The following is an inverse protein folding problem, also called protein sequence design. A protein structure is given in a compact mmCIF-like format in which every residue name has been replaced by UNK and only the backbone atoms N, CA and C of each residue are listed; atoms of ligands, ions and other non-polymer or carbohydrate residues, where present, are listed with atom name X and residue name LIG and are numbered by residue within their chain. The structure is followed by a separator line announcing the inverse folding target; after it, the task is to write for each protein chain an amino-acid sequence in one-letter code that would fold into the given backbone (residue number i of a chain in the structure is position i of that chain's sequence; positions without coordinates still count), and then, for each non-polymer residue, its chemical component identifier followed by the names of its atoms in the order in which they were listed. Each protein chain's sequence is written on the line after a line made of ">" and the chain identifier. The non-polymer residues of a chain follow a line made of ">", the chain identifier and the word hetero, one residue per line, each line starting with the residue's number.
data_IF_109454891844
#
_entry.id   IF_109454891844
#
_cell.length_a   1.000
_cell.length_b   1.000
_cell.length_c   1.000
_cell.angle_alpha   90.00
_cell.angle_beta   90.00
_cell.angle_gamma   90.00
#
_symmetry.space_group_name_H-M   'P 1'
#
loop_
_entity.id
_entity.type
_entity.pdbx_description
1 polymer ?
#
# COMPACT_ATOMS: atom_id res chain seq x y z
N UNK A 1 21.61 0.77 19.17
CA UNK A 1 19.73 0.64 18.93
C UNK A 1 20.10 -0.23 17.95
N UNK A 2 19.14 -1.04 17.10
CA UNK A 2 18.79 -1.15 15.62
C UNK A 2 17.84 -0.21 15.10
N UNK A 3 17.85 0.63 14.38
CA UNK A 3 17.27 1.69 13.96
C UNK A 3 16.29 0.86 12.62
N UNK A 4 15.30 0.75 12.28
CA UNK A 4 14.88 0.21 11.14
C UNK A 4 13.74 1.37 10.57
N UNK A 5 14.75 2.75 10.90
CA UNK A 5 14.50 4.08 9.75
C UNK A 5 15.04 4.40 8.74
N UNK A 6 14.36 5.10 7.89
CA UNK A 6 15.86 5.20 6.34
C UNK A 6 17.02 6.09 7.70
N UNK A 7 18.46 6.23 6.74
CA UNK A 7 19.24 6.71 6.72
C UNK A 7 18.97 8.53 6.00
N UNK A 8 19.99 9.34 6.12
CA UNK A 8 20.23 10.76 6.05
C UNK A 8 20.42 10.58 4.15
N UNK A 9 20.87 9.23 3.46
CA UNK A 9 20.97 8.99 2.19
C UNK A 9 19.89 8.08 1.14
N UNK A 10 19.10 7.73 2.23
CA UNK A 10 17.01 7.43 1.81
C UNK A 10 17.74 6.02 1.91
N UNK A 11 18.31 5.21 2.27
CA UNK A 11 18.58 4.08 3.07
C UNK A 11 18.25 3.42 3.93
N UNK A 12 16.97 2.40 3.91
CA UNK A 12 17.28 1.42 4.78
C UNK A 12 18.25 0.26 4.90
N UNK A 13 19.32 -0.17 5.67
CA UNK A 13 19.90 -1.01 5.39
C UNK A 13 20.61 -0.53 4.21
N UNK A 14 20.66 -1.69 3.69
CA UNK A 14 21.57 -1.64 1.95
C UNK A 14 19.76 -1.58 0.80
N UNK A 15 18.97 -1.34 1.35
CA UNK A 15 17.95 -1.40 0.65
C UNK A 15 17.56 0.49 0.41
N UNK A 16 17.27 1.11 -1.21
CA UNK A 16 16.93 2.30 -0.93
C UNK A 16 17.61 3.01 -2.20
N UNK A 17 17.41 4.11 -1.81
CA UNK A 17 18.43 5.26 -2.40
C UNK A 17 17.67 6.05 -3.47
N UNK A 18 18.10 6.72 -4.74
CA UNK A 18 17.58 6.86 -5.02
C UNK A 18 18.38 7.17 -6.98
N UNK A 19 17.75 6.08 -7.88
CA UNK A 19 18.31 5.46 -8.93
C UNK A 19 17.91 5.83 -10.14
N UNK A 20 17.81 6.72 -10.51
CA UNK A 20 17.28 8.08 -11.54
C UNK A 20 18.12 8.52 -12.50
N UNK A 21 17.19 8.56 -13.58
CA UNK A 21 18.06 9.86 -14.50
C UNK A 21 18.02 10.83 -14.42
N UNK A 22 19.43 11.56 -14.52
CA UNK A 22 20.05 13.13 -14.62
C UNK A 22 18.88 13.72 -15.03
N UNK A 23 17.88 13.91 -15.80
CA UNK A 23 17.17 14.46 -16.19
C UNK A 23 16.28 14.84 -14.88
N UNK A 24 16.09 13.98 -14.00
CA UNK A 24 14.96 14.08 -12.89
C UNK A 24 15.70 14.42 -11.37
N UNK A 25 17.21 14.36 -11.65
CA UNK A 25 18.00 14.56 -10.65
C UNK A 25 17.23 15.86 -9.70
N UNK A 26 17.35 16.66 -10.27
CA UNK A 26 16.86 18.76 -9.99
C UNK A 26 15.63 18.26 -9.36
N UNK A 27 14.82 17.91 -9.95
CA UNK A 27 12.84 17.89 -8.99
C UNK A 27 13.28 16.76 -8.02
N UNK A 28 13.83 15.86 -8.13
CA UNK A 28 13.89 14.43 -6.84
C UNK A 28 14.50 15.54 -5.94
N UNK A 29 15.86 16.35 -6.07
CA UNK A 29 16.53 16.97 -4.69
C UNK A 29 15.80 18.16 -4.45
N UNK A 30 14.31 18.80 -5.25
CA UNK A 30 13.41 19.72 -5.15
C UNK A 30 12.54 19.08 -4.11
N UNK A 31 12.16 17.78 -4.71
CA UNK A 31 11.20 17.37 -3.22
C UNK A 31 12.00 16.76 -2.10
N UNK A 32 13.33 16.41 -2.24
CA UNK A 32 14.11 15.95 -1.08
C UNK A 32 13.75 17.37 0.47
N UNK A 33 14.03 18.40 -0.69
CA UNK A 33 14.26 19.40 0.31
C UNK A 33 12.89 20.06 0.76
N UNK A 34 11.78 20.46 0.18
CA UNK A 34 10.41 20.65 0.39
C UNK A 34 9.74 19.66 1.12
N UNK A 35 9.98 17.99 1.01
CA UNK A 35 8.68 17.48 1.79
C UNK A 35 9.51 17.48 3.48
N UNK A 36 10.61 17.84 3.74
CA UNK A 36 11.27 17.83 4.98
C UNK A 36 10.97 19.10 6.08
N UNK A 37 10.87 19.86 4.91
CA UNK A 37 10.18 21.24 5.06
C UNK A 37 8.58 21.43 5.50
N UNK A 38 8.43 20.78 5.07
CA UNK A 38 6.31 21.08 4.72
C UNK A 38 6.00 20.00 5.72
N UNK A 39 6.58 19.19 5.60
CA UNK A 39 5.62 18.03 6.64
C UNK A 39 6.45 18.23 8.06
N UNK A 40 7.26 19.42 8.48
CA UNK A 40 7.75 20.10 9.87
C UNK A 40 6.77 21.35 9.97
N UNK A 41 5.86 21.88 8.61
CA UNK A 41 5.00 23.18 8.64
C UNK A 41 4.30 23.15 9.30
N UNK A 42 3.89 23.70 10.37
CA UNK A 42 2.52 23.90 11.53
C UNK A 42 1.29 24.52 10.64
N UNK A 43 1.03 24.98 9.36
CA UNK A 43 0.16 25.49 8.27
C UNK A 43 -0.01 23.66 7.69
N UNK A 44 1.12 23.12 7.38
CA UNK A 44 0.73 21.83 6.32
C UNK A 44 -0.10 21.08 7.07
N UNK A 45 0.36 20.82 8.45
CA UNK A 45 -0.16 19.58 9.52
C UNK A 45 -1.72 20.03 9.64
N UNK A 46 -2.06 21.34 10.07
CA UNK A 46 -3.23 21.82 10.57
C UNK A 46 -4.24 21.37 9.01
N UNK A 47 -3.71 21.81 8.34
CA UNK A 47 -4.24 21.64 6.44
C UNK A 47 -4.53 20.26 6.33
N UNK A 48 -3.11 19.44 6.64
CA UNK A 48 -3.41 18.00 6.31
C UNK A 48 -4.87 17.21 7.21
N UNK A 49 -4.44 17.25 8.74
CA UNK A 49 -5.21 16.91 9.82
C UNK A 49 -6.67 17.62 9.79
N UNK A 50 -6.82 18.68 8.97
CA UNK A 50 -8.42 19.07 8.81
C UNK A 50 -9.18 18.02 7.43
N UNK A 51 -8.19 17.80 6.81
CA UNK A 51 -8.78 17.32 5.03
C UNK A 51 -8.55 15.95 5.69
N UNK A 52 -8.23 15.14 6.71
CA UNK A 52 -7.77 13.83 7.05
C UNK A 52 -9.30 13.54 7.78
N UNK A 53 -9.51 14.65 8.83
CA UNK A 53 -10.35 14.76 9.76
C UNK A 53 -11.68 14.54 8.98
N UNK A 54 -11.90 15.63 8.10
CA UNK A 54 -13.47 16.23 7.73
C UNK A 54 -13.89 15.69 5.93
N UNK A 55 -12.96 15.46 5.62
CA UNK A 55 -13.01 15.19 4.31
C UNK A 55 -12.67 13.83 3.96
N UNK A 56 -11.26 12.83 4.65
CA UNK A 56 -11.68 11.53 4.75
C UNK A 56 -12.44 10.66 5.80
N UNK A 57 -12.86 11.21 6.89
CA UNK A 57 -13.51 10.66 7.61
C UNK A 57 -12.87 10.19 9.04
N UNK A 58 -11.43 10.45 9.47
CA UNK A 58 -10.43 10.25 10.23
C UNK A 58 -10.67 10.90 11.52
N UNK A 59 -11.07 9.87 12.34
CA UNK A 59 -10.12 8.05 12.80
C UNK A 59 -11.31 7.12 12.30
N UNK A 60 -10.42 6.34 11.41
CA UNK A 60 -10.77 5.12 10.83
C UNK A 60 -11.18 4.41 12.27
N UNK A 61 -12.16 3.46 12.50
CA UNK A 61 -12.72 2.32 13.76
C UNK A 61 -11.24 1.46 13.97
N UNK A 62 -11.41 1.24 15.21
CA UNK A 62 -10.11 0.06 15.49
C UNK A 62 -11.44 -0.85 15.92
N UNK A 63 -11.80 -1.79 14.87
CA UNK A 63 -13.33 -2.45 15.54
C UNK A 63 -12.45 -4.08 15.98
N UNK A 64 -13.11 -4.38 17.44
CA UNK A 64 -13.13 -5.54 17.99
C UNK A 64 -14.07 -6.43 17.12
N UNK A 65 -13.54 -7.25 15.91
CA UNK A 65 -13.90 -8.75 15.39
C UNK A 65 -14.56 -9.83 16.08
N UNK A 66 -15.84 -9.52 16.86
CA UNK A 66 -15.87 -10.33 17.92
C UNK A 66 -16.11 -11.94 17.82
N UNK A 67 -16.92 -12.32 16.56
CA UNK A 67 -17.04 -13.78 16.08
C UNK A 67 -15.44 -14.26 15.27
N UNK A 68 -15.06 -13.42 14.25
CA UNK A 68 -13.64 -13.42 14.31
C UNK A 68 -12.56 -14.27 15.83
N UNK A 69 -12.70 -13.05 16.78
CA UNK A 69 -11.98 -13.51 18.04
C UNK A 69 -12.31 -14.70 18.39
N UNK A 70 -13.47 -15.21 18.49
CA UNK A 70 -13.83 -15.97 19.11
C UNK A 70 -13.51 -17.70 18.55
N UNK A 71 -13.18 -17.24 17.14
CA UNK A 71 -12.55 -18.26 15.93
C UNK A 71 -11.16 -18.60 16.33
N UNK A 72 -10.54 -18.05 16.64
CA UNK A 72 -8.92 -17.54 16.63
C UNK A 72 -8.89 -17.97 18.30
N UNK A 73 -9.87 -17.91 19.22
CA UNK A 73 -9.56 -17.86 20.44
C UNK A 73 -8.46 -16.70 21.27
N UNK A 74 -8.56 -15.73 20.50
CA UNK A 74 -7.74 -14.22 20.72
C UNK A 74 -8.52 -13.03 20.09
N UNK A 75 -8.00 -11.86 21.10
CA UNK A 75 -8.67 -10.62 20.56
C UNK A 75 -8.06 -9.97 18.82
N UNK A 76 -8.89 -9.77 18.18
CA UNK A 76 -8.80 -9.69 16.63
C UNK A 76 -9.42 -8.43 16.37
N UNK A 77 -8.74 -6.93 16.59
CA UNK A 77 -8.98 -5.74 16.05
C UNK A 77 -8.75 -5.51 14.29
N UNK A 78 -9.47 -5.24 14.05
CA UNK A 78 -9.50 -4.32 12.55
C UNK A 78 -9.57 -3.07 12.60
N UNK A 79 -8.66 -2.72 11.94
CA UNK A 79 -8.23 -1.42 11.66
C UNK A 79 -8.73 -0.78 10.51
N UNK A 80 -10.14 -0.22 10.45
CA UNK A 80 -10.65 -0.28 9.45
C UNK A 80 -10.71 0.94 8.25
N UNK A 81 -9.32 0.81 7.45
CA UNK A 81 -9.25 2.04 6.34
C UNK A 81 -9.82 1.73 5.05
N UNK A 82 -10.64 0.76 5.09
CA UNK A 82 -11.89 0.24 4.06
C UNK A 82 -12.71 1.55 4.04
N UNK A 83 -13.28 2.04 5.60
CA UNK A 83 -14.01 2.88 5.62
C UNK A 83 -14.09 4.36 5.62
N UNK A 84 -12.86 5.01 4.87
CA UNK A 84 -12.15 6.04 4.56
C UNK A 84 -13.10 5.96 3.27
N UNK A 85 -12.97 7.83 3.34
CA UNK A 85 -13.12 8.48 1.81
C UNK A 85 -12.74 7.64 0.51
N UNK A 86 -12.88 7.23 -0.30
CA UNK A 86 -12.45 6.26 -1.54
C UNK A 86 -12.64 4.81 -1.36
N UNK A 87 -12.45 4.56 0.05
CA UNK A 87 -12.73 2.95 0.35
C UNK A 87 -11.55 2.43 0.32
N UNK A 88 -10.61 3.22 1.13
CA UNK A 88 -9.26 2.37 1.19
C UNK A 88 -7.96 3.64 1.31
N UNK A 89 -6.98 3.07 2.34
CA UNK A 89 -6.07 3.34 2.62
C UNK A 89 -5.26 4.71 1.59
N UNK A 90 -5.30 4.50 0.56
CA UNK A 90 -4.74 5.19 -0.34
C UNK A 90 -4.73 6.80 -0.16
N UNK A 91 -5.65 7.24 0.14
CA UNK A 91 -6.22 8.58 0.44
C UNK A 91 -5.54 9.02 1.34
N UNK A 92 -5.20 8.32 2.65
CA UNK A 92 -4.09 9.64 3.35
C UNK A 92 -2.79 9.91 2.82
N UNK A 93 -2.40 8.90 1.66
CA UNK A 93 -1.33 9.53 1.26
C UNK A 93 -1.51 10.72 -0.16
N UNK A 94 -2.43 10.39 -0.47
CA UNK A 94 -2.60 11.33 -1.87
C UNK A 94 -2.94 12.28 -1.65
N UNK A 95 -3.49 12.90 -0.24
CA UNK A 95 -4.02 13.96 0.31
C UNK A 95 -2.40 14.37 0.51
N UNK A 96 -1.49 14.04 1.20
CA UNK A 96 -0.33 14.40 1.57
C UNK A 96 0.42 14.94 0.33
N UNK A 97 0.62 13.97 -0.49
CA UNK A 97 1.51 14.47 -1.81
C UNK A 97 0.56 15.89 -2.75
N UNK A 98 -0.43 15.19 -2.74
CA UNK A 98 -0.90 16.67 -3.38
C UNK A 98 -0.80 17.96 -2.85
N UNK A 99 -1.16 17.97 -1.69
CA UNK A 99 -0.86 19.12 -0.83
C UNK A 99 0.25 20.13 -0.85
N UNK A 100 1.43 18.40 -0.72
CA UNK A 100 2.61 19.14 -0.95
C UNK A 100 2.67 19.83 -2.30
N UNK A 101 2.82 18.96 -3.43
CA UNK A 101 2.89 19.35 -4.95
C UNK A 101 2.72 20.78 -5.10
N UNK A 102 0.96 21.21 -4.12
CA UNK A 102 0.61 22.23 -4.83
C UNK A 102 1.60 23.75 -3.59
N UNK A 103 1.68 23.47 -3.10
CA UNK A 103 3.13 24.36 -1.80
C UNK A 103 4.20 24.26 -2.42
N UNK A 104 4.46 23.25 -3.43
CA UNK A 104 5.37 23.43 -4.57
C UNK A 104 5.67 24.32 -5.71
N UNK A 105 4.29 24.87 -6.11
CA UNK A 105 3.96 25.55 -7.05
C UNK A 105 3.79 24.55 -8.37
N UNK A 106 3.57 23.10 -8.15
CA UNK A 106 3.26 22.29 -9.08
C UNK A 106 1.93 22.66 -9.94
N UNK A 107 1.80 22.62 -10.68
CA UNK A 107 0.48 22.21 -11.46
C UNK A 107 -0.17 20.69 -12.07
N UNK A 108 0.52 20.50 -12.44
CA UNK A 108 -0.02 18.83 -13.29
C UNK A 108 0.64 17.83 -12.37
N UNK A 109 -0.46 17.19 -11.97
CA UNK A 109 0.03 15.41 -11.32
C UNK A 109 0.01 14.17 -12.03
N UNK A 110 0.72 13.40 -12.10
CA UNK A 110 0.42 12.40 -12.57
C UNK A 110 1.00 11.02 -11.78
N UNK A 111 0.20 9.89 -11.80
CA UNK A 111 -0.05 8.75 -11.09
C UNK A 111 -0.02 7.54 -11.77
N UNK A 112 0.94 6.18 -10.93
CA UNK A 112 0.31 5.04 -11.94
C UNK A 112 -0.68 4.79 -10.98
N UNK A 113 -1.39 3.28 -11.32
CA UNK A 113 -2.48 2.38 -10.82
C UNK A 113 -2.90 1.02 -11.15
N UNK A 114 -3.01 0.22 -10.50
CA UNK A 114 -2.84 -1.05 -10.99
C UNK A 114 -4.76 -1.59 -10.49
N UNK A 115 -4.92 -1.77 -9.74
CA UNK A 115 -6.21 -1.90 -9.08
C UNK A 115 -6.91 -0.60 -9.47
N UNK A 116 -6.82 0.14 -9.46
CA UNK A 116 -7.37 1.54 -9.74
C UNK A 116 -7.58 2.75 -8.49
N UNK A 117 -7.23 1.75 -7.15
CA UNK A 117 -7.79 2.57 -6.04
C UNK A 117 -6.70 3.77 -5.86
N UNK A 118 -5.68 3.60 -6.15
CA UNK A 118 -4.74 4.85 -5.97
C UNK A 118 -4.99 5.95 -7.22
N UNK A 119 -5.04 5.57 -8.36
CA UNK A 119 -5.58 6.62 -9.21
C UNK A 119 -6.67 7.07 -8.98
N UNK A 120 -7.68 6.55 -8.27
CA UNK A 120 -8.55 7.52 -7.66
C UNK A 120 -8.83 7.83 -6.43
N UNK A 121 -7.85 7.61 -5.43
CA UNK A 121 -7.88 8.03 -4.47
C UNK A 121 -7.26 9.92 -5.14
N UNK A 122 -5.68 9.65 -6.17
CA UNK A 122 -5.16 11.02 -6.68
C UNK A 122 -6.06 11.69 -7.20
N UNK A 123 -6.59 11.07 -8.52
CA UNK A 123 -7.83 12.22 -8.92
C UNK A 123 -9.22 12.64 -7.80
N UNK A 124 -9.63 11.84 -6.83
CA UNK A 124 -10.31 12.87 -5.62
C UNK A 124 -10.10 14.19 -5.34
N UNK A 125 -8.27 13.91 -5.31
CA UNK A 125 -7.55 14.81 -4.18
C UNK A 125 -7.97 15.86 -5.50
N UNK A 126 -6.95 15.74 -6.26
CA UNK A 126 -6.64 16.39 -7.60
C UNK A 126 -7.95 17.54 -7.88
N UNK A 127 -9.36 16.38 -7.62
CA UNK A 127 -10.52 17.50 -8.37
C UNK A 127 -10.59 18.38 -6.81
N UNK A 128 -10.47 17.97 -5.87
CA UNK A 128 -10.92 18.81 -4.52
C UNK A 128 -9.92 20.43 -4.46
N UNK A 129 -8.45 19.77 -5.00
CA UNK A 129 -7.48 20.78 -5.29
C UNK A 129 -7.41 21.94 -6.79
N UNK A 130 -8.20 21.29 -7.36
CA UNK A 130 -8.50 22.18 -8.63
C UNK A 130 -6.99 21.89 -9.34
N UNK A 131 -6.37 20.61 -9.65
CA UNK A 131 -5.01 20.62 -10.05
C UNK A 131 -5.42 19.08 -11.59
N UNK A 132 -4.48 19.85 -12.34
CA UNK A 132 -4.64 18.69 -13.36
C UNK A 132 -3.95 17.22 -12.96
N UNK A 133 -5.48 16.32 -13.47
CA UNK A 133 -4.82 15.14 -12.89
C UNK A 133 -4.32 14.24 -14.21
N UNK A 134 -3.04 12.66 -14.90
CA UNK A 134 -3.29 12.31 -15.65
C UNK A 134 -2.67 10.71 -14.54
N UNK A 135 -3.55 10.04 -15.21
CA UNK A 135 -3.29 8.41 -14.52
C UNK A 135 -2.86 7.14 -15.68
N UNK A 136 -2.20 6.75 -15.36
CA UNK A 136 -1.51 5.79 -16.21
C UNK A 136 -1.73 4.37 -15.73
N UNK A 137 -2.44 3.59 -16.80
CA UNK A 137 -2.53 2.73 -16.05
C UNK A 137 -2.77 1.74 -17.07
N UNK A 138 -2.10 -0.04 -16.70
CA UNK A 138 -2.05 -0.96 -17.61
C UNK A 138 -3.14 -1.15 -18.72
N UNK A 139 -3.18 -1.24 -20.07
CA UNK A 139 -4.99 -1.90 -20.31
C UNK A 139 -5.07 -2.85 -20.23
N UNK A 140 -4.13 -3.97 -19.82
CA UNK A 140 -4.61 -5.11 -18.87
C UNK A 140 -5.41 -5.07 -17.50
N UNK A 141 -5.12 -4.20 -16.99
CA UNK A 141 -6.01 -3.13 -15.83
C UNK A 141 -6.70 -2.72 -15.95
N UNK A 142 -7.22 -1.76 -16.89
CA UNK A 142 -7.91 -0.95 -17.39
C UNK A 142 -9.51 -1.61 -17.28
N UNK A 143 -9.02 -2.71 -18.29
CA UNK A 143 -10.45 -3.76 -18.49
C UNK A 143 -11.21 -4.41 -17.05
N UNK A 144 -9.89 -5.06 -16.45
CA UNK A 144 -10.54 -5.56 -15.05
C UNK A 144 -11.32 -4.94 -13.95
N UNK A 145 -10.91 -3.35 -14.03
CA UNK A 145 -10.88 -1.89 -13.00
C UNK A 145 -11.64 -1.50 -14.10
N UNK A 146 -12.50 -1.88 -14.90
CA UNK A 146 -13.91 -0.21 -15.34
C UNK A 146 -14.37 0.76 -14.53
N UNK A 147 -14.74 0.25 -13.29
CA UNK A 147 -15.32 0.98 -12.40
C UNK A 147 -14.92 2.20 -11.83
N UNK A 148 -13.22 1.80 -11.62
CA UNK A 148 -12.49 2.81 -11.39
C UNK A 148 -11.65 3.97 -11.96
N UNK A 149 -11.71 2.92 -13.25
CA UNK A 149 -11.56 4.14 -14.51
C UNK A 149 -13.03 5.28 -14.34
N UNK A 150 -13.95 4.75 -15.16
CA UNK A 150 -14.86 5.50 -14.68
C UNK A 150 -15.19 6.78 -13.60
N UNK A 151 -14.78 5.73 -12.22
CA UNK A 151 -14.86 6.89 -11.24
C UNK A 151 -13.52 8.24 -11.53
N UNK A 152 -12.46 7.77 -12.13
CA UNK A 152 -11.13 8.77 -12.24
C UNK A 152 -11.79 9.92 -13.35
N UNK A 153 -12.52 8.89 -14.15
CA UNK A 153 -12.83 10.25 -15.88
C UNK A 153 -13.73 11.29 -14.80
N UNK A 154 -14.91 10.72 -14.03
CA UNK A 154 -16.05 11.20 -13.55
C UNK A 154 -14.75 12.76 -12.40
N UNK A 155 -14.09 12.40 -11.74
CA UNK A 155 -13.23 13.08 -10.99
C UNK A 155 -12.49 13.92 -11.73
N UNK A 156 -12.45 13.83 -13.12
CA UNK A 156 -11.86 15.08 -14.45
C UNK A 156 -10.18 14.20 -14.61
N UNK A 157 -10.04 13.45 -14.04
CA UNK A 157 -8.93 13.15 -14.29
C UNK A 157 -8.54 12.49 -15.86
N UNK A 158 -7.57 12.67 -16.64
CA UNK A 158 -7.38 11.49 -17.90
C UNK A 158 -7.25 10.36 -17.35
N UNK A 159 -7.31 9.08 -18.01
CA UNK A 159 -6.95 7.73 -17.71
C UNK A 159 -5.87 7.48 -19.13
N UNK A 160 -4.61 7.18 -18.96
CA UNK A 160 -4.13 6.74 -20.25
C UNK A 160 -3.88 5.46 -19.85
N UNK A 161 -4.63 4.47 -20.86
CA UNK A 161 -3.93 2.92 -21.17
C UNK A 161 -2.65 2.80 -21.76
N UNK A 162 -2.15 2.24 -20.71
CA UNK A 162 -0.66 1.44 -21.19
C UNK A 162 -0.65 0.55 -22.02
N UNK A 163 -0.25 0.09 -23.48
CA UNK A 163 0.14 -1.18 -24.44
C UNK A 163 1.32 -1.44 -24.34
N UNK A 164 2.25 -0.58 -23.61
CA UNK A 164 3.60 -1.47 -23.46
C UNK A 164 4.11 -2.40 -22.71
N UNK A 165 4.92 -3.63 -22.98
CA UNK A 165 5.43 -4.25 -21.84
C UNK A 165 4.00 -5.62 -21.83
N UNK A 166 3.69 -5.79 -20.47
CA UNK A 166 2.62 -6.93 -20.33
C UNK A 166 1.26 -5.80 -19.77
N UNK A 167 1.29 -4.69 -20.27
CA UNK A 167 0.24 -4.05 -19.87
C UNK A 167 -0.71 -3.83 -18.30
N UNK A 168 0.46 -4.20 -17.54
CA UNK A 168 0.17 -3.72 -16.07
C UNK A 168 0.93 -3.05 -15.30
N UNK A 169 0.67 -2.73 -13.89
CA UNK A 169 1.28 -1.94 -12.77
C UNK A 169 2.89 -1.39 -13.71
N UNK A 170 3.80 -2.40 -13.61
CA UNK A 170 4.84 -2.40 -13.54
C UNK A 170 5.29 -0.94 -14.96
N UNK A 171 4.23 -1.62 -16.06
CA UNK A 171 4.39 -0.27 -17.08
C UNK A 171 3.90 0.71 -17.03
N UNK A 172 2.69 0.81 -16.02
CA UNK A 172 1.97 2.41 -16.25
C UNK A 172 3.31 2.93 -15.17
N UNK A 173 3.98 2.32 -14.23
CA UNK A 173 5.03 3.10 -13.60
C UNK A 173 5.98 3.22 -14.09
N UNK A 174 6.47 2.27 -15.60
CA UNK A 174 7.27 2.79 -16.68
C UNK A 174 6.83 4.51 -17.30
N UNK A 175 5.74 4.40 -17.68
CA UNK A 175 5.26 5.58 -18.08
C UNK A 175 5.02 6.60 -17.51
N UNK A 176 4.62 6.67 -16.50
CA UNK A 176 4.23 7.88 -15.12
C UNK A 176 6.29 8.17 -14.97
N UNK A 177 6.89 7.24 -15.11
CA UNK A 177 8.24 8.01 -15.02
C UNK A 177 8.65 8.60 -16.35
N UNK A 178 8.47 7.81 -17.46
CA UNK A 178 8.46 8.43 -19.07
C UNK A 178 8.29 9.70 -18.99
N UNK A 179 6.89 10.30 -18.43
CA UNK A 179 6.34 11.37 -18.80
C UNK A 179 6.71 12.52 -17.58
N UNK A 180 6.98 12.23 -16.44
CA UNK A 180 7.84 12.53 -15.76
C UNK A 180 9.34 13.13 -16.12
N UNK A 181 9.99 12.43 -16.47
CA UNK A 181 10.87 12.55 -17.34
C UNK A 181 10.79 13.82 -18.31
N UNK A 182 9.81 13.87 -19.23
CA UNK A 182 9.21 14.81 -20.75
C UNK A 182 9.16 16.25 -20.05
N UNK A 183 8.21 15.91 -18.50
CA UNK A 183 7.54 17.19 -17.84
C UNK A 183 8.25 17.40 -16.27
N UNK A 184 9.59 18.02 -16.17
CA UNK A 184 10.21 18.16 -14.53
C UNK A 184 9.67 19.26 -13.82
N UNK A 185 9.52 20.45 -14.74
CA UNK A 185 9.69 21.82 -14.34
C UNK A 185 8.20 21.60 -13.10
N UNK A 186 7.00 21.37 -13.78
CA UNK A 186 5.54 21.71 -13.77
C UNK A 186 4.91 20.56 -13.05
N UNK A 187 5.04 18.91 -12.93
CA UNK A 187 5.08 17.97 -13.05
C UNK A 187 5.34 17.37 -11.34
N UNK A 188 4.55 17.01 -10.90
CA UNK A 188 4.70 15.96 -9.60
C UNK A 188 4.00 15.04 -9.70
N UNK A 189 4.90 13.92 -9.64
CA UNK A 189 4.74 12.44 -9.46
C UNK A 189 4.05 12.11 -8.22
N UNK A 190 2.45 11.77 -8.11
CA UNK A 190 2.46 11.16 -6.97
C UNK A 190 2.14 9.67 -6.43
N UNK A 191 2.99 9.00 -5.95
CA UNK A 191 3.45 7.66 -6.29
C UNK A 191 2.83 7.10 -5.05
N UNK A 192 1.98 5.68 -5.51
CA UNK A 192 0.87 5.06 -4.52
C UNK A 192 1.50 4.16 -3.73
N UNK A 193 2.73 3.85 -3.59
CA UNK A 193 3.27 3.03 -2.97
C UNK A 193 4.40 3.39 -1.90
N UNK A 194 5.11 2.75 -0.37
CA UNK A 194 6.59 2.97 -0.36
C UNK A 194 7.63 2.13 -1.40
N UNK A 195 7.36 2.42 -2.64
CA UNK A 195 8.65 2.25 -3.78
C UNK A 195 8.74 3.96 -4.56
N UNK A 196 9.89 3.27 -5.31
CA UNK A 196 10.40 4.31 -6.25
C UNK A 196 11.73 5.51 -5.51
N UNK A 197 12.21 6.31 -6.15
CA UNK A 197 13.48 6.90 -5.44
C UNK A 197 13.16 7.49 -4.05
N UNK A 198 14.00 7.37 -3.43
CA UNK A 198 14.68 8.34 -2.29
C UNK A 198 14.25 10.08 -2.89
N UNK A 199 13.00 10.69 -1.91
CA UNK A 199 12.38 10.29 -0.91
C UNK A 199 11.15 9.81 -0.26
N UNK A 200 10.31 9.25 -1.72
CA UNK A 200 9.15 8.34 -1.55
C UNK A 200 8.92 7.08 -0.82
N UNK A 201 9.73 6.69 -0.67
CA UNK A 201 9.44 5.62 0.46
C UNK A 201 9.37 5.79 1.64
N UNK A 202 10.48 6.96 2.21
CA UNK A 202 9.93 7.51 3.45
C UNK A 202 8.38 8.17 3.80
N UNK A 203 8.78 8.97 2.95
CA UNK A 203 7.37 10.01 2.79
C UNK A 203 6.01 9.28 2.69
N UNK A 204 6.26 8.51 1.45
CA UNK A 204 4.53 7.59 1.73
C UNK A 204 4.27 7.35 3.17
N UNK A 205 5.50 6.71 3.52
CA UNK A 205 5.34 5.96 5.10
C UNK A 205 4.97 6.48 6.18
N UNK A 206 5.21 8.14 6.13
CA UNK A 206 5.04 8.67 7.07
C UNK A 206 3.58 9.44 6.94
N UNK A 207 3.29 9.54 5.41
CA UNK A 207 1.69 10.28 5.48
C UNK A 207 0.90 9.10 5.85
N UNK A 208 1.47 7.34 5.71
CA UNK A 208 0.15 6.68 6.37
C UNK A 208 0.38 6.06 7.09
N UNK A 209 1.66 6.20 8.59
CA UNK A 209 1.56 6.48 9.71
C UNK A 209 0.90 7.06 10.34
N UNK A 210 -0.19 7.87 9.94
CA UNK A 210 -1.59 8.19 10.43
C UNK A 210 -2.39 6.98 11.53
N UNK A 211 -1.89 5.83 10.53
CA UNK A 211 -2.68 4.60 10.82
C UNK A 211 -2.16 3.94 12.25
N UNK A 212 -1.24 3.94 12.30
CA UNK A 212 -0.34 3.49 13.48
C UNK A 212 -0.63 4.39 14.73
N UNK A 213 -0.64 5.90 14.62
CA UNK A 213 -0.60 6.37 15.29
C UNK A 213 -2.11 6.71 16.19
N UNK A 214 -2.88 6.32 15.27
CA UNK A 214 -4.44 5.91 15.67
C UNK A 214 -4.78 4.93 16.40
N UNK A 215 -3.99 3.73 15.31
CA UNK A 215 -3.89 2.46 16.78
C UNK A 215 -3.34 2.49 17.96
N UNK A 216 -2.40 3.14 18.17
CA UNK A 216 -2.00 3.84 19.64
C UNK A 216 -2.76 4.15 20.47
N UNK A 217 -3.68 4.82 20.21
CA UNK A 217 -4.00 6.04 20.49
C UNK A 217 -5.86 5.19 21.22
N UNK A 218 -6.42 3.97 20.01
CA UNK A 218 -7.12 3.57 20.61
C UNK A 218 -7.10 2.26 21.13
N UNK A 219 -6.07 1.39 20.83
CA UNK A 219 -5.57 0.52 21.68
C UNK A 219 -5.53 1.22 23.36
N UNK A 220 -5.06 2.53 23.56
CA UNK A 220 -4.85 2.63 24.71
C UNK A 220 -6.49 3.02 25.41
N UNK A 221 -7.26 3.22 24.75
CA UNK A 221 -8.88 3.56 25.08
C UNK A 221 -9.42 2.00 25.17
N UNK A 222 -9.03 1.42 24.36
CA UNK A 222 -9.80 -0.03 24.53
C UNK A 222 -9.08 -1.39 25.51
N UNK A 223 -7.74 -0.98 26.07
CA UNK A 223 -7.17 -2.08 26.35
C UNK A 223 -6.43 -1.75 27.27
N UNK A 224 -6.25 -0.32 27.79
CA UNK A 224 -5.21 0.32 28.66
C UNK A 224 -3.76 -0.02 28.41
N UNK A 225 -3.42 -0.60 27.28
CA UNK A 225 -1.78 -0.13 26.66
C UNK A 225 -2.37 -0.14 24.95
N UNK A 226 -1.02 0.95 24.37
CA UNK A 226 -0.86 1.67 23.46
C UNK A 226 -0.25 0.58 22.55
N UNK A 227 -0.14 -0.52 22.57
CA UNK A 227 0.35 -1.46 21.47
C UNK A 227 -0.05 -2.61 21.62
N UNK A 228 -0.33 -3.52 20.33
CA UNK A 228 -0.91 -5.16 20.06
C UNK A 228 0.11 -5.80 20.21
N UNK A 229 -0.15 -7.48 20.44
CA UNK A 229 0.62 -8.52 19.99
C UNK A 229 1.27 -8.76 18.97
N UNK A 230 0.45 -8.86 18.06
CA UNK A 230 0.67 -9.04 16.75
C UNK A 230 -0.02 -7.62 15.77
N UNK A 231 1.33 -6.95 15.06
CA UNK A 231 0.58 -6.45 13.90
C UNK A 231 0.59 -6.97 12.36
N UNK A 232 -0.93 -7.38 11.70
CA UNK A 232 -0.92 -8.01 10.35
C UNK A 232 -1.34 -7.02 9.55
N UNK A 233 -0.71 -7.09 8.12
CA UNK A 233 -1.41 -6.40 6.78
C UNK A 233 -0.61 -7.02 5.93
N UNK A 234 -1.12 -6.94 4.42
CA UNK A 234 -1.06 -7.32 3.16
C UNK A 234 0.06 -6.26 2.78
N UNK A 235 0.91 -7.16 1.98
CA UNK A 235 2.38 -6.38 1.24
C UNK A 235 2.15 -6.65 -0.01
N UNK A 236 1.98 -5.88 -1.18
CA UNK A 236 2.30 -5.36 -1.86
C UNK A 236 3.58 -4.30 -2.13
N UNK A 237 3.63 -3.19 -2.89
CA UNK A 237 4.47 -2.01 -2.38
C UNK A 237 4.69 -1.89 -1.04
N UNK A 238 3.53 -2.16 -0.42
CA UNK A 238 3.81 -2.38 0.89
C UNK A 238 3.41 -0.70 1.86
N UNK A 239 2.53 0.24 1.43
CA UNK A 239 2.06 1.44 1.60
C UNK A 239 1.13 1.38 3.21
N UNK A 240 0.15 0.41 2.87
CA UNK A 240 -0.32 0.03 4.08
C UNK A 240 -0.17 -0.78 5.39
N UNK A 241 0.65 -1.33 4.85
CA UNK A 241 1.98 -2.06 5.56
C UNK A 241 2.86 -1.11 6.75
N UNK A 242 3.31 -0.36 5.52
CA UNK A 242 4.23 0.80 6.38
C UNK A 242 3.36 1.72 7.78
N UNK A 243 2.01 1.95 7.07
CA UNK A 243 1.24 2.73 8.03
C UNK A 243 0.98 2.29 8.74
N UNK A 244 0.48 0.93 9.08
CA UNK A 244 0.13 0.05 10.10
C UNK A 244 1.16 -0.14 11.17
N UNK A 245 2.65 -0.12 11.05
CA UNK A 245 3.90 -0.85 11.38
C UNK A 245 5.06 0.88 11.73
N UNK A 246 4.60 1.79 11.57
CA UNK A 246 5.60 2.49 11.28
C UNK A 246 5.83 3.41 12.97
N UNK A 247 5.09 3.32 13.98
CA UNK A 247 5.20 3.89 15.72
C UNK A 247 5.74 2.70 16.02
N UNK A 248 5.54 1.18 15.72
CA UNK A 248 6.00 0.26 16.24
C UNK A 248 7.33 -0.60 15.65
N UNK A 249 8.14 0.15 14.89
CA UNK A 249 9.46 -0.47 14.44
C UNK A 249 10.18 -0.87 15.23
N UNK A 250 10.36 -0.18 15.75
CA UNK A 250 11.92 0.04 17.24
C UNK A 250 10.86 -0.73 18.23
N UNK A 251 9.67 -1.22 18.03
CA UNK A 251 9.09 -1.78 19.77
C UNK A 251 8.55 -3.49 19.67
N UNK A 252 9.79 -4.19 20.11
CA UNK A 252 10.10 -5.72 20.24
C UNK A 252 8.87 -6.20 20.72
N UNK A 253 8.08 -5.37 21.97
CA UNK A 253 7.05 -6.18 22.29
C UNK A 253 6.19 -6.68 21.13
N UNK A 254 6.23 -6.24 19.67
CA UNK A 254 4.89 -5.87 18.82
C UNK A 254 5.54 -6.88 17.91
N UNK A 255 5.10 -8.38 17.92
CA UNK A 255 5.28 -9.04 16.10
C UNK A 255 5.03 -8.87 15.52
N UNK A 256 5.59 -7.92 13.72
CA UNK A 256 5.05 -7.82 12.36
C UNK A 256 4.84 -9.04 11.70
N UNK A 257 3.60 -9.40 11.49
CA UNK A 257 3.15 -10.11 10.01
C UNK A 257 2.90 -9.64 8.73
N UNK A 258 3.74 -9.61 7.61
CA UNK A 258 3.72 -8.70 6.60
C UNK A 258 3.09 -10.31 5.56
N UNK A 259 1.30 -10.20 5.25
CA UNK A 259 1.21 -11.23 4.08
C UNK A 259 1.30 -10.89 3.12
N UNK A 260 2.05 -12.11 1.75
CA UNK A 260 2.68 -11.20 0.34
C UNK A 260 1.15 -12.47 -0.32
N UNK A 261 1.29 -12.01 -1.25
CA UNK A 261 0.32 -12.60 -2.52
C UNK A 261 1.09 -14.23 -2.72
N UNK A 262 0.67 -15.29 -2.71
CA UNK A 262 1.35 -16.30 -2.92
C UNK A 262 0.69 -16.70 -4.13
N UNK A 263 -0.41 -15.78 -5.08
CA UNK A 263 -0.85 -16.42 -6.01
C UNK A 263 -1.36 -18.23 -5.84
N UNK A 264 -0.86 -18.79 -6.80
CA UNK A 264 -1.12 -19.98 -6.93
C UNK A 264 -0.33 -21.17 -6.24
N UNK A 265 0.61 -20.18 -5.36
CA UNK A 265 1.69 -20.77 -4.81
C UNK A 265 3.04 -20.35 -5.17
N UNK A 266 3.71 -20.53 -4.02
CA UNK A 266 5.12 -19.69 -4.37
C UNK A 266 6.07 -20.88 -5.29
N UNK A 267 5.98 -22.28 -5.14
CA UNK A 267 6.24 -22.73 -6.05
C UNK A 267 5.85 -23.26 -7.58
N UNK A 268 4.92 -22.47 -8.06
CA UNK A 268 4.11 -22.20 -9.36
C UNK A 268 4.85 -21.73 -10.15
N UNK A 269 5.68 -20.38 -9.92
CA UNK A 269 6.14 -19.31 -10.56
C UNK A 269 4.85 -18.57 -10.81
N UNK A 270 3.94 -18.84 -10.65
CA UNK A 270 2.39 -17.87 -10.45
C UNK A 270 2.16 -17.20 -9.24
N UNK A 271 2.99 -16.23 -8.79
CA UNK A 271 3.05 -15.67 -7.13
C UNK A 271 3.54 -14.22 -7.42
N UNK A 272 2.96 -13.56 -6.55
CA UNK A 272 4.08 -12.03 -6.36
C UNK A 272 4.36 -11.87 -5.14
N UNK A 273 4.78 -13.17 -4.44
CA UNK A 273 5.37 -13.13 -3.00
C UNK A 273 7.12 -12.54 -3.51
N UNK A 274 6.99 -11.35 -3.63
CA UNK A 274 8.63 -10.52 -3.81
C UNK A 274 9.70 -10.77 -2.66
N UNK A 275 9.21 -10.76 -1.58
CA UNK A 275 10.21 -10.99 -0.41
C UNK A 275 10.88 -12.39 -0.15
N UNK A 276 9.90 -13.00 -0.97
CA UNK A 276 10.42 -15.06 -0.40
C UNK A 276 11.16 -15.14 -1.61
N UNK A 277 10.74 -14.69 -3.29
CA UNK A 277 11.12 -14.76 -4.65
C UNK A 277 11.99 -13.87 -5.06
N UNK A 278 11.93 -12.65 -4.56
CA UNK A 278 12.98 -11.92 -5.06
C UNK A 278 14.56 -12.08 -5.05
N UNK A 279 15.21 -11.11 -5.83
CA UNK A 279 16.37 -10.83 -5.70
C UNK A 279 16.69 -9.83 -5.73
N UNK A 280 18.06 -9.23 -4.86
CA UNK A 280 18.14 -7.77 -5.02
C UNK A 280 18.57 -7.16 -6.28
N UNK A 281 17.71 -6.36 -6.62
CA UNK A 281 17.89 -5.84 -8.13
C UNK A 281 17.42 -4.05 -7.66
N UNK A 282 17.50 -3.15 -9.06
CA UNK A 282 16.67 -2.05 -8.94
C UNK A 282 15.36 -1.63 -9.84
N UNK A 283 14.69 -1.43 -9.28
CA UNK A 283 13.12 -1.03 -9.94
C UNK A 283 13.03 0.29 -9.56
N UNK A 284 12.47 0.95 -10.58
CA UNK A 284 11.52 2.54 -10.72
C UNK A 284 12.20 3.31 -9.53
N UNK A 285 13.75 3.07 -9.50
CA UNK A 285 14.53 4.69 -8.97
C UNK A 285 15.18 3.40 -7.35
N UNK A 286 14.40 2.60 -7.49
CA UNK A 286 14.91 2.17 -5.66
C UNK A 286 15.76 0.81 -5.83
N UNK A 287 16.76 0.43 -5.01
CA UNK A 287 17.59 -0.28 -5.00
C UNK A 287 16.52 -1.24 -3.58
N UNK A 288 16.05 -2.95 -3.95
CA UNK A 288 15.75 -3.25 -3.72
C UNK A 288 15.36 -4.61 -3.58
N UNK A 289 14.35 -5.55 -3.17
CA UNK A 289 13.96 -6.77 -3.47
C UNK A 289 13.58 -6.69 -5.00
N UNK A 290 13.52 -7.56 -6.07
CA UNK A 290 12.81 -7.66 -7.47
C UNK A 290 12.34 -9.01 -7.69
N UNK A 291 11.49 -9.56 -8.56
CA UNK A 291 11.26 -10.79 -9.15
C UNK A 291 12.09 -10.65 -10.45
N UNK A 292 12.69 -11.42 -10.41
CA UNK A 292 13.71 -11.35 -11.80
C UNK A 292 14.09 -12.92 -11.94
N UNK A 293 14.55 -13.18 -12.94
CA UNK A 293 15.30 -14.22 -13.36
C UNK A 293 16.53 -13.90 -13.56
N UNK A 294 17.29 -15.05 -13.81
CA UNK A 294 19.01 -15.20 -13.86
C UNK A 294 19.66 -14.26 -14.91
N UNK A 295 18.94 -13.87 -15.58
CA UNK A 295 19.24 -12.66 -16.70
C UNK A 295 18.81 -11.29 -16.41
N UNK A 296 18.35 -11.50 -14.98
CA UNK A 296 17.94 -10.02 -14.84
C UNK A 296 16.68 -9.17 -15.56
N UNK A 297 15.84 -10.46 -15.87
CA UNK A 297 14.65 -9.68 -16.48
C UNK A 297 13.44 -9.88 -15.45
N UNK A 298 12.54 -8.70 -15.67
CA UNK A 298 11.30 -8.77 -14.32
C UNK A 298 10.89 -9.60 -14.94
N UNK A 299 10.53 -10.72 -13.54
CA UNK A 299 8.83 -11.23 -13.65
C UNK A 299 7.67 -11.34 -13.53
N UNK A 300 7.13 -11.89 -14.03
CA UNK A 300 5.42 -10.91 -14.31
C UNK A 300 4.69 -11.38 -12.81
N UNK A 301 4.34 -10.90 -11.72
CA UNK A 301 3.51 -11.47 -10.48
C UNK A 301 2.44 -11.44 -10.81
N UNK A 302 1.70 -12.74 -10.34
CA UNK A 302 0.75 -12.93 -10.34
C UNK A 302 -0.08 -12.89 -8.93
N UNK A 303 -1.33 -12.38 -8.58
CA UNK A 303 -2.58 -13.04 -8.16
C UNK A 303 -3.66 -12.68 -8.09
N UNK A 304 -4.84 -13.37 -7.91
CA UNK A 304 -6.21 -12.91 -7.55
C UNK A 304 -6.11 -11.28 -7.25
N UNK A 305 -5.73 -10.52 -6.80
CA UNK A 305 -5.11 -9.53 -6.13
C UNK A 305 -4.57 -8.50 -7.08
N UNK A 306 -4.72 -7.62 -7.93
CA UNK A 306 -4.21 -6.40 -8.60
C UNK A 306 -3.54 -6.03 -7.73
N UNK A 307 -3.89 -5.38 -6.77
CA UNK A 307 -3.13 -4.21 -5.96
C UNK A 307 -1.87 -4.60 -5.06
N UNK A 308 -1.83 -6.29 -5.16
CA UNK A 308 -0.34 -6.45 -5.14
C UNK A 308 0.71 -7.06 -5.59
N UNK A 309 0.08 -7.44 -7.08
CA UNK A 309 1.11 -7.51 -8.34
C UNK A 309 1.75 -6.17 -9.17
N UNK A 310 3.11 -6.50 -7.57
CA UNK A 310 4.19 -5.47 -7.72
C UNK A 310 5.24 -6.10 -7.76
N UNK A 311 6.29 -6.52 -8.93
CA UNK A 311 7.40 -6.94 -9.13
C UNK A 311 8.35 -6.33 -8.39
N UNK A 312 8.14 -5.91 -6.83
CA UNK A 312 9.43 -5.02 -6.43
C UNK A 312 8.90 -4.94 -5.04
N UNK A 313 9.31 -4.15 -3.87
CA UNK A 313 8.96 -4.59 -2.84
C UNK A 313 9.39 -3.09 -1.92
N UNK A 314 8.73 -2.26 -1.75
CA UNK A 314 9.26 -1.15 -0.48
C UNK A 314 10.53 -1.39 0.10
N UNK A 315 11.96 -0.64 0.24
CA UNK A 315 13.05 -1.06 0.90
C UNK A 315 12.77 -0.89 2.00
N UNK A 316 12.08 -0.71 2.68
CA UNK A 316 11.68 -0.62 4.05
C UNK A 316 11.44 -1.96 4.82
N UNK A 317 10.57 -2.53 3.63
CA UNK A 317 10.00 -4.03 4.34
C UNK A 317 11.04 -4.89 3.90
N UNK A 318 11.47 -4.70 2.56
CA UNK A 318 12.78 -5.65 2.40
C UNK A 318 14.19 -5.49 3.46
N UNK A 319 14.07 -4.26 4.18
CA UNK A 319 15.20 -4.62 5.40
C UNK A 319 14.51 -5.24 6.70
N UNK A 320 13.69 -4.85 6.64
CA UNK A 320 12.84 -5.49 8.07
C UNK A 320 12.83 -6.72 8.00
N UNK A 321 12.24 -7.42 6.62
CA UNK A 321 12.33 -8.98 6.35
C UNK A 321 14.19 -9.65 6.47
N UNK A 322 14.56 -8.81 5.90
CA UNK A 322 16.22 -9.21 5.82
C UNK A 322 16.87 -9.24 7.37
N UNK A 323 16.09 -8.16 8.21
CA UNK A 323 16.61 -8.28 9.45
C UNK A 323 15.69 -8.76 10.48
N UNK A 324 15.11 -9.82 9.95
CA UNK A 324 13.92 -10.56 10.71
C UNK A 324 13.19 -10.30 12.13
N UNK A 325 13.11 -8.77 11.90
CA UNK A 325 11.85 -7.83 12.37
C UNK A 325 10.57 -8.40 12.19
N UNK A 326 10.15 -8.34 10.80
CA UNK A 326 8.95 -8.82 10.58
C UNK A 326 8.79 -10.25 9.54
N UNK A 327 7.96 -11.26 10.33
CA UNK A 327 7.32 -12.80 9.65
C UNK A 327 6.96 -12.20 8.28
N UNK A 328 7.43 -13.04 7.76
CA UNK A 328 6.94 -12.82 5.74
C UNK A 328 6.05 -14.14 6.19
N UNK A 329 4.98 -13.49 5.32
CA UNK A 329 4.10 -15.11 5.28
C UNK A 329 3.66 -15.31 3.80
N UNK A 330 3.67 -16.08 3.10
CA UNK A 330 2.72 -16.36 1.46
C UNK A 330 1.27 -16.42 1.80
N UNK A 331 0.39 -16.05 1.00
CA UNK A 331 -1.03 -16.51 1.08
C UNK A 331 -1.59 -16.79 0.02
N UNK A 332 -1.74 -17.69 -0.60
CA UNK A 332 -2.18 -17.90 -1.84
C UNK A 332 -3.91 -17.71 -2.39
N UNK A 333 -4.01 -17.44 -3.24
CA UNK A 333 -5.07 -17.42 -3.96
C UNK A 333 -6.69 -17.59 -3.28
N UNK A 334 -6.53 -19.10 -2.45
CA UNK A 334 -7.82 -20.03 -2.24
C UNK A 334 -8.42 -19.60 -0.62
N UNK A 335 -6.91 -19.32 -0.56
CA UNK A 335 -6.61 -19.26 1.01
C UNK A 335 -7.23 -17.79 1.21
N UNK A 336 -6.91 -16.66 0.62
CA UNK A 336 -7.28 -15.33 0.56
C UNK A 336 -8.73 -15.14 0.88
N UNK A 337 -9.41 -15.98 -0.98
CA UNK A 337 -10.49 -16.10 -0.84
C UNK A 337 -11.88 -16.24 0.06
N UNK A 338 -10.84 -17.72 0.64
CA UNK A 338 -11.59 -18.29 1.74
C UNK A 338 -11.85 -17.27 3.20
N UNK A 339 -10.67 -16.72 3.42
CA UNK A 339 -10.61 -15.72 4.38
C UNK A 339 -11.58 -14.05 4.45
N UNK A 340 -11.70 -13.89 3.22
CA UNK A 340 -12.67 -12.76 2.67
C UNK A 340 -13.58 -13.51 3.07
N UNK A 341 -14.43 -14.45 2.50
CA UNK A 341 -15.71 -15.15 2.81
C UNK A 341 -16.28 -15.20 3.98
N UNK A 342 -15.04 -15.64 5.09
CA UNK A 342 -15.12 -15.72 5.99
C UNK A 342 -15.80 -14.87 7.28
N UNK A 343 -14.67 -13.78 6.60
CA UNK A 343 -15.17 -12.76 7.38
C UNK A 343 -16.61 -11.85 6.98
N UNK A 344 -16.32 -12.09 5.34
CA UNK A 344 -17.83 -11.69 5.35
C UNK A 344 -19.19 -12.53 6.09
N UNK A 345 -18.88 -13.62 6.16
CA UNK A 345 -20.02 -14.76 7.17
C UNK A 345 -20.19 -13.69 8.28
N UNK A 346 -18.59 -14.13 9.15
CA UNK A 346 -18.61 -13.55 10.75
C UNK A 346 -19.30 -12.46 11.06
N UNK A 347 -18.43 -11.46 10.21
CA UNK A 347 -18.39 -9.71 10.83
C UNK A 347 -19.15 -8.70 9.55
N UNK A 348 -20.01 -9.30 8.91
CA UNK A 348 -20.79 -8.22 7.67
C UNK A 348 -20.02 -7.78 6.89
N UNK A 349 -18.66 -7.70 6.77
CA UNK A 349 -17.85 -6.86 6.26
C UNK A 349 -17.05 -7.70 4.74
N UNK A 350 -17.15 -7.24 3.94
CA UNK A 350 -16.65 -7.63 2.18
C UNK A 350 -15.25 -6.93 2.49
N UNK A 351 -14.10 -7.33 2.38
CA UNK A 351 -12.84 -6.81 2.17
C UNK A 351 -12.54 -6.99 0.63
N UNK A 352 -11.65 -5.70 0.37
CA UNK A 352 -10.51 -5.83 -1.07
C UNK A 352 -9.73 -7.17 -0.66
N UNK A 353 -9.70 -7.57 -2.60
CA UNK A 353 -8.81 -9.26 -2.12
C UNK A 353 -6.84 -9.08 -1.49
N UNK A 354 -6.98 -7.50 -1.76
CA UNK A 354 -5.91 -7.09 -0.82
C UNK A 354 -5.77 -7.24 0.15
N UNK A 355 -6.86 -7.47 1.44
CA UNK A 355 -7.31 -7.41 2.82
C UNK A 355 -7.23 -8.54 2.98
N UNK A 356 -7.47 -9.49 1.63
CA UNK A 356 -7.98 -11.26 2.40
C UNK A 356 -6.82 -11.56 2.54
N UNK A 357 -5.68 -10.87 1.81
CA UNK A 357 -3.93 -11.97 2.23
C UNK A 357 -3.72 -11.88 3.51
N UNK A 358 -4.48 -10.55 3.87
CA UNK A 358 -4.03 -10.46 5.56
C UNK A 358 -4.66 -11.42 6.41
N UNK A 359 -6.13 -11.46 6.31
CA UNK A 359 -6.67 -12.09 6.80
C UNK A 359 -6.38 -13.62 6.58
N UNK A 360 -6.31 -14.22 5.57
CA UNK A 360 -5.77 -15.29 5.10
C UNK A 360 -4.34 -15.70 6.10
N UNK A 361 -3.53 -14.83 6.05
CA UNK A 361 -2.49 -15.46 7.12
C UNK A 361 -2.79 -15.63 8.49
N UNK A 362 -4.35 -15.19 9.40
CA UNK A 362 -4.38 -15.71 10.78
C UNK A 362 -4.30 -17.05 10.59
N UNK A 363 -4.60 -17.95 9.63
CA UNK A 363 -4.69 -19.33 9.53
C UNK A 363 -3.06 -19.95 9.81
N UNK A 364 -2.14 -19.25 9.48
CA UNK A 364 -0.95 -19.60 9.61
C UNK A 364 -0.18 -19.14 11.01
N UNK A 365 -0.80 -18.71 11.94
CA UNK A 365 -0.50 -17.96 13.05
C UNK A 365 -0.85 -18.75 14.26
N UNK A 366 -0.28 -19.26 15.34
CA UNK A 366 -0.42 -19.66 16.37
C UNK A 366 -0.85 -18.25 17.46
N UNK A 367 -2.04 -18.29 18.18
CA UNK A 367 -2.32 -17.00 19.34
C UNK A 367 -2.18 -17.92 20.52
N UNK A 368 -2.34 -17.01 21.33
CA UNK A 368 -2.47 -17.35 22.98
C UNK A 368 -3.61 -16.27 23.20
N UNK A 369 -4.54 -17.13 24.04
CA UNK A 369 -5.89 -16.14 24.64
C UNK A 369 -5.70 -14.99 24.89
N UNK A 370 -4.30 -14.95 25.70
CA UNK A 370 -4.09 -13.16 26.07
C UNK A 370 -3.85 -12.61 24.94
N UNK A 371 -3.90 -12.80 23.42
CA UNK A 371 -3.13 -11.79 22.51
C UNK A 371 -4.11 -11.19 21.71
N UNK A 372 -3.58 -9.98 21.70
CA UNK A 372 -3.99 -8.70 20.87
C UNK A 372 -3.44 -8.60 19.47
N UNK A 373 -4.56 -8.50 18.65
CA UNK A 373 -4.11 -8.73 17.36
C UNK A 373 -4.73 -7.64 16.67
N UNK A 374 -3.64 -6.56 15.83
CA UNK A 374 -4.68 -5.47 14.88
C UNK A 374 -4.37 -5.79 13.81
N UNK A 375 -5.22 -6.13 12.92
CA UNK A 375 -5.25 -6.34 11.83
C UNK A 375 -5.59 -5.05 10.45
N UNK A 376 -5.16 -5.14 9.74
CA UNK A 376 -5.05 -3.79 8.72
C UNK A 376 -6.22 -4.14 7.88
N UNK A 377 -7.65 -3.52 7.93
CA UNK A 377 -8.50 -4.07 6.20
C UNK A 377 -8.39 -2.70 5.77
N UNK A 378 -7.37 -2.87 4.70
CA UNK A 378 -6.51 -1.68 3.71
C UNK A 378 -7.65 -1.26 2.70
N UNK A 379 -8.81 -1.81 2.55
CA UNK A 379 -9.66 -1.78 1.38
C UNK A 379 -11.04 -2.12 1.30
N UNK A 380 -11.71 -1.63 0.80
CA UNK A 380 -13.29 -2.71 0.41
C UNK A 380 -13.63 -3.30 -0.64
N UNK A 381 -14.37 -3.87 -0.14
CA UNK A 381 -14.30 -5.59 -1.63
C UNK A 381 -15.22 -5.02 -2.76
N UNK A 382 -16.04 -3.36 -2.65
CA UNK A 382 -17.24 -3.15 -3.78
C UNK A 382 -16.54 -3.43 -4.82
N UNK A 383 -14.72 -2.79 -5.41
CA UNK A 383 -14.36 -3.01 -6.45
C UNK A 383 -14.32 -4.63 -6.82
N UNK A 384 -13.86 -5.77 -6.44
CA UNK A 384 -13.78 -6.94 -6.48
C UNK A 384 -15.40 -7.44 -6.25
N UNK A 385 -16.45 -7.60 -6.14
CA UNK A 385 -17.42 -8.06 -6.46
C UNK A 385 -18.21 -9.42 -7.52
N UNK A 386 -17.62 -8.91 -8.76
CA UNK A 386 -17.24 -9.85 -9.99
C UNK A 386 -16.01 -10.91 -9.61
N UNK A 387 -15.07 -10.47 -8.92
CA UNK A 387 -14.53 -11.99 -8.95
C UNK A 387 -14.94 -12.56 -7.80
N UNK A 388 -15.42 -11.78 -6.56
CA UNK A 388 -15.97 -12.94 -5.25
C UNK A 388 -17.12 -13.68 -6.36
N UNK A 389 -17.98 -13.31 -6.83
CA UNK A 389 -19.15 -14.06 -7.86
C UNK A 389 -18.51 -14.75 -8.68
N UNK A 390 -18.03 -15.17 -9.04
CA UNK A 390 -17.02 -15.67 -10.14
C UNK A 390 -16.68 -17.14 -9.18
N UNK A 391 -15.94 -16.87 -7.68
CA UNK A 391 -15.57 -18.21 -6.44
C UNK A 391 -16.40 -18.30 -5.53
N UNK A 392 -17.69 -17.56 -5.59
CA UNK A 392 -18.48 -18.18 -4.52
C UNK A 392 -18.99 -19.47 -4.29
N UNK A 393 -19.10 -20.25 -5.02
CA UNK A 393 -19.42 -21.49 -5.23
C UNK A 393 -18.00 -22.75 -6.15
N UNK A 394 -17.28 -21.90 -5.76
CA UNK A 394 -15.94 -23.10 -5.64
C UNK A 394 -15.36 -24.14 -4.78
N UNK A 395 -15.75 -25.41 -4.89
CA UNK A 395 -15.38 -26.14 -4.07
C UNK A 395 -14.21 -26.27 -3.30
N UNK A 396 -13.11 -25.27 -4.38
CA UNK A 396 -11.79 -25.58 -3.65
C UNK A 396 -11.26 -24.33 -2.93
N UNK A 397 -12.68 -23.17 -2.36
CA UNK A 397 -12.38 -22.61 -1.35
C UNK A 397 -13.26 -22.85 -0.21
N UNK A 398 -14.33 -24.23 0.10
CA UNK A 398 -15.35 -24.22 0.95
C UNK A 398 -15.10 -26.02 0.65
#
# INVERSE_FOLDING_TARGET
>A
MKTYQVNQEGFYGDFGGAYIPEILHRCVEELRNAYRKVLADEGFQKEYDALLKDYVGRPSPLYLAQRLSEKYGCKIYLKREDLNHTGAHKINNAIGQVLLARRMGKKRIIAETGAGQHGVGTATVCALMGMECVVYMGKTDVERQRVNVERMQMLGARVEAVTSGNMTLKDATNEAIRDWCCHPADTYYVIGSTVGPHPYPDMVARLQSVISKVIKKQLMEHEGRDYPDYLMACVGGGSNAAGTIYHYLDDERVKIILAEAGGKGVETGLSAATIQLGRLGIIHGSKTLVMQDEDGQILEPYSVSAGLDYPGIGPMHANLAAQKRATVLAVNDNEALRAAFELTRLEGIIPALESAHALGALEKVKFQPSDIVVLTVSGRGDKDIDTYLKYKNNPEIF
#
